data_IF_562623928639
#
_entry.id   IF_562623928639
#
_cell.length_a   1.000
_cell.length_b   1.000
_cell.length_c   1.000
_cell.angle_alpha   90.00
_cell.angle_beta   90.00
_cell.angle_gamma   90.00
#
_symmetry.space_group_name_H-M   'P 1'
#
loop_
_entity.id
_entity.type
_entity.pdbx_description
1 polymer ?
#
# COMPACT_ATOMS: atom_id res chain seq x y z
N UNK A 1 19.81 12.31 9.80
CA UNK A 1 19.11 13.13 8.65
C UNK A 1 17.47 13.07 8.78
N UNK A 2 16.69 14.25 8.83
CA UNK A 2 15.26 13.68 9.08
C UNK A 2 14.46 14.82 8.07
N UNK A 3 14.08 13.82 7.35
CA UNK A 3 13.16 14.40 6.47
C UNK A 3 11.73 15.18 6.62
N UNK A 4 10.82 16.35 6.71
CA UNK A 4 9.73 16.25 7.00
C UNK A 4 8.88 16.47 5.64
N UNK A 5 7.58 15.84 5.61
CA UNK A 5 6.84 15.64 4.92
C UNK A 5 5.86 16.61 4.72
N UNK A 6 5.40 16.94 3.20
CA UNK A 6 4.60 18.19 2.99
C UNK A 6 3.09 18.32 3.37
N UNK A 7 3.18 18.82 4.79
CA UNK A 7 1.90 18.86 5.58
C UNK A 7 1.60 19.93 7.20
N UNK A 8 2.46 21.06 6.77
CA UNK A 8 2.64 21.72 7.95
C UNK A 8 1.64 22.80 8.00
N UNK A 9 1.06 22.55 8.70
CA UNK A 9 0.08 23.84 9.17
C UNK A 9 0.14 25.46 9.95
N UNK A 10 0.96 26.40 8.34
CA UNK A 10 1.65 27.61 8.87
C UNK A 10 0.40 28.52 8.87
N UNK A 11 0.42 28.63 10.29
CA UNK A 11 -0.57 30.48 10.71
C UNK A 11 -0.07 31.65 9.92
N UNK A 12 -0.45 32.06 9.08
CA UNK A 12 0.09 33.33 8.70
C UNK A 12 0.18 34.72 9.73
N UNK A 13 1.24 35.04 10.09
CA UNK A 13 1.79 36.49 10.53
C UNK A 13 1.80 37.38 9.56
N UNK A 14 0.95 38.37 10.08
CA UNK A 14 0.49 39.58 9.34
C UNK A 14 1.94 40.54 9.43
N UNK A 15 2.66 40.24 7.85
CA UNK A 15 3.81 40.97 8.07
C UNK A 15 3.56 42.95 7.38
N UNK A 16 3.82 43.96 8.20
CA UNK A 16 3.56 44.87 7.94
C UNK A 16 4.33 45.76 6.68
N UNK A 17 3.72 46.80 5.85
CA UNK A 17 4.06 47.63 4.45
C UNK A 17 5.26 47.76 4.97
N UNK A 18 7.13 47.63 3.95
CA UNK A 18 8.02 48.08 4.51
C UNK A 18 7.99 49.49 3.13
N UNK A 19 8.23 50.21 3.74
CA UNK A 19 8.29 51.39 2.39
C UNK A 19 9.64 51.46 1.06
N UNK A 20 9.34 51.57 0.76
CA UNK A 20 10.04 51.46 -1.18
C UNK A 20 10.96 52.50 -1.12
N UNK A 21 11.80 51.87 -1.47
CA UNK A 21 13.14 52.76 -1.42
C UNK A 21 13.32 53.01 -3.20
N UNK A 22 13.75 53.88 -3.97
CA UNK A 22 14.16 53.68 -4.83
C UNK A 22 14.91 53.51 -5.72
N UNK A 23 15.62 52.62 -6.62
CA UNK A 23 16.53 52.21 -7.17
C UNK A 23 16.05 52.68 -8.60
N UNK A 24 16.36 53.08 -9.92
CA UNK A 24 16.33 53.75 -10.98
C UNK A 24 16.81 52.10 -11.83
N UNK A 25 15.65 51.26 -12.58
CA UNK A 25 16.54 50.23 -13.37
C UNK A 25 15.57 50.47 -14.49
N UNK A 26 16.15 50.05 -15.97
CA UNK A 26 15.86 50.15 -16.84
C UNK A 26 14.38 49.40 -17.16
N UNK A 27 13.34 49.93 -17.60
CA UNK A 27 12.18 48.88 -18.13
C UNK A 27 11.66 49.17 -19.54
N UNK A 28 10.99 47.95 -20.62
CA UNK A 28 11.28 47.47 -21.33
C UNK A 28 9.26 47.72 -21.69
N UNK A 29 8.56 48.39 -23.07
CA UNK A 29 6.74 48.80 -23.49
C UNK A 29 6.63 47.31 -22.88
N UNK A 30 5.86 47.65 -22.66
CA UNK A 30 4.49 46.68 -21.80
C UNK A 30 3.70 46.64 -23.25
N UNK A 31 3.92 45.04 -23.26
CA UNK A 31 2.47 44.01 -24.39
C UNK A 31 1.31 44.11 -23.30
N UNK A 32 0.34 44.23 -23.64
CA UNK A 32 -1.09 44.17 -22.69
C UNK A 32 -0.78 43.20 -21.77
N UNK A 33 -1.06 43.70 -20.69
CA UNK A 33 -1.48 42.79 -19.29
C UNK A 33 -2.44 41.50 -19.29
N UNK A 34 -2.50 40.55 -19.90
CA UNK A 34 -3.71 39.03 -19.46
C UNK A 34 -4.13 39.94 -17.63
N UNK A 35 -5.45 40.11 -17.72
CA UNK A 35 -6.15 40.10 -16.31
C UNK A 35 -5.38 39.22 -15.68
N UNK A 36 -5.03 40.04 -14.34
CA UNK A 36 -4.25 39.22 -13.05
C UNK A 36 -5.65 38.05 -12.61
N UNK A 37 -5.11 36.97 -12.05
CA UNK A 37 -6.04 35.89 -11.87
C UNK A 37 -6.26 36.36 -10.23
N UNK A 38 -7.40 37.01 -10.13
CA UNK A 38 -8.05 37.45 -8.75
C UNK A 38 -7.54 36.37 -7.84
N UNK A 39 -7.65 36.59 -6.33
CA UNK A 39 -7.80 35.36 -5.45
C UNK A 39 -8.60 34.47 -5.81
N UNK A 40 -7.96 33.21 -6.37
CA UNK A 40 -9.65 32.23 -6.18
C UNK A 40 -9.63 32.00 -4.60
N UNK A 41 -11.29 31.98 -4.33
CA UNK A 41 -11.47 31.50 -3.06
C UNK A 41 -10.82 30.19 -3.27
N UNK A 42 -10.15 29.45 -2.43
CA UNK A 42 -10.06 27.78 -2.36
C UNK A 42 -10.75 28.01 -1.01
N UNK A 43 -11.93 26.90 -1.76
CA UNK A 43 -13.34 26.15 -0.91
C UNK A 43 -12.58 25.62 -0.09
N UNK A 44 -12.19 25.79 1.30
CA UNK A 44 -12.26 24.72 2.05
C UNK A 44 -12.83 23.22 1.96
N UNK A 45 -12.15 22.18 2.18
CA UNK A 45 -12.71 21.01 1.87
C UNK A 45 -13.82 20.98 2.69
N UNK A 46 -15.44 20.53 2.42
CA UNK A 46 -16.21 20.80 3.24
C UNK A 46 -16.06 19.14 4.19
N UNK A 47 -16.34 18.98 5.22
CA UNK A 47 -16.57 17.95 5.85
C UNK A 47 -16.99 16.74 5.79
N UNK A 48 -16.94 15.55 5.24
CA UNK A 48 -17.47 14.62 4.91
C UNK A 48 -19.09 14.42 5.73
N UNK A 49 -20.14 14.56 5.05
CA UNK A 49 -21.46 14.71 5.19
C UNK A 49 -21.66 12.90 5.84
N UNK A 50 -22.21 12.71 6.86
CA UNK A 50 -22.16 11.19 7.51
C UNK A 50 -22.38 10.11 7.04
N UNK A 51 -22.67 10.48 5.68
CA UNK A 51 -22.99 9.25 5.08
C UNK A 51 -21.85 8.27 3.92
N UNK A 52 -20.80 9.99 3.77
CA UNK A 52 -19.42 9.27 3.09
C UNK A 52 -17.97 9.26 4.33
N UNK A 53 -18.59 9.48 5.71
CA UNK A 53 -18.19 8.92 6.45
C UNK A 53 -18.31 7.36 6.45
N UNK A 54 -19.50 6.96 6.35
CA UNK A 54 -20.08 5.86 6.87
C UNK A 54 -19.14 4.58 5.19
N UNK A 55 -19.35 4.85 4.45
CA UNK A 55 -19.11 4.53 3.35
C UNK A 55 -17.36 4.42 3.47
N UNK A 56 -16.41 5.26 3.72
CA UNK A 56 -15.41 5.17 4.04
C UNK A 56 -15.19 4.19 4.87
N UNK A 57 -15.83 4.01 6.27
CA UNK A 57 -15.27 2.56 7.19
C UNK A 57 -15.71 1.58 6.89
N UNK A 58 -16.38 1.07 5.95
CA UNK A 58 -17.25 0.01 5.10
C UNK A 58 -15.54 -0.30 4.22
N UNK A 59 -15.01 0.24 3.38
CA UNK A 59 -13.49 0.14 2.77
C UNK A 59 -12.37 -0.16 3.49
N UNK A 60 -12.34 -0.22 4.94
CA UNK A 60 -11.35 -0.78 5.72
C UNK A 60 -11.44 -2.17 6.42
N UNK A 61 -12.85 -2.56 6.85
CA UNK A 61 -13.42 -3.43 7.05
C UNK A 61 -12.66 -4.39 6.52
N UNK A 62 -13.21 -4.47 4.73
CA UNK A 62 -12.90 -5.28 3.96
C UNK A 62 -11.59 -5.46 3.85
N UNK A 63 -10.91 -4.47 4.26
CA UNK A 63 -9.30 -4.45 3.68
C UNK A 63 -8.74 -5.45 4.87
N UNK A 64 -9.25 -5.01 6.04
CA UNK A 64 -8.84 -6.18 7.10
C UNK A 64 -9.32 -7.79 7.09
N UNK A 65 -10.40 -8.23 6.89
CA UNK A 65 -10.73 -9.19 6.48
C UNK A 65 -10.44 -9.99 5.30
N UNK A 66 -9.78 -9.12 4.31
CA UNK A 66 -9.10 -9.68 3.16
C UNK A 66 -7.49 -9.95 3.65
N UNK A 67 -6.41 -8.91 4.37
CA UNK A 67 -5.17 -9.27 5.06
C UNK A 67 -5.90 -10.75 6.21
N UNK A 68 -6.58 -10.72 6.95
CA UNK A 68 -6.42 -11.87 8.07
C UNK A 68 -6.46 -13.21 7.06
N UNK A 69 -7.83 -13.59 6.16
CA UNK A 69 -7.61 -14.20 4.92
C UNK A 69 -6.24 -14.97 4.64
N UNK A 70 -5.88 -13.53 4.21
CA UNK A 70 -4.09 -13.75 3.79
C UNK A 70 -3.22 -14.42 4.42
N UNK A 71 -3.29 -13.88 5.56
CA UNK A 71 -2.64 -14.69 6.84
C UNK A 71 -2.84 -15.82 6.85
N UNK A 72 -4.29 -16.48 7.47
CA UNK A 72 -4.61 -17.78 7.23
C UNK A 72 -3.85 -18.65 6.23
N UNK A 73 -4.11 -18.82 5.00
CA UNK A 73 -3.57 -19.02 3.84
C UNK A 73 -1.98 -19.47 3.68
N UNK A 74 -1.23 -18.73 4.22
CA UNK A 74 0.19 -18.36 4.62
C UNK A 74 0.41 -19.06 5.81
N UNK A 75 0.02 -19.36 6.88
CA UNK A 75 0.08 -20.53 7.77
C UNK A 75 -0.65 -22.10 7.45
N UNK A 76 -1.44 -21.45 6.72
CA UNK A 76 -1.92 -22.74 6.51
C UNK A 76 -1.02 -23.70 5.14
N UNK A 77 -0.21 -22.96 4.48
CA UNK A 77 0.54 -23.16 2.93
C UNK A 77 1.65 -23.94 4.42
N UNK A 78 2.45 -23.08 5.36
CA UNK A 78 3.56 -23.42 5.99
C UNK A 78 2.94 -24.91 6.70
N UNK A 79 2.00 -24.85 7.29
CA UNK A 79 1.89 -26.07 8.13
C UNK A 79 1.91 -27.40 7.10
N UNK A 80 1.40 -27.07 5.97
CA UNK A 80 1.42 -28.36 4.78
C UNK A 80 3.08 -28.42 4.37
N UNK A 81 3.59 -28.06 4.48
CA UNK A 81 5.23 -28.04 4.17
C UNK A 81 5.68 -28.34 5.54
N UNK A 82 5.51 -28.51 6.54
CA UNK A 82 5.74 -29.12 8.32
C UNK A 82 5.35 -30.17 8.03
N UNK A 83 3.75 -30.75 8.01
CA UNK A 83 3.45 -31.93 7.40
C UNK A 83 4.35 -32.89 6.09
N UNK A 84 4.77 -32.24 5.57
CA UNK A 84 5.71 -32.57 4.23
C UNK A 84 6.73 -33.40 4.72
N UNK A 85 7.83 -32.43 5.32
CA UNK A 85 8.91 -32.53 5.65
C UNK A 85 9.10 -33.41 7.13
N UNK A 86 7.66 -33.60 7.76
CA UNK A 86 7.71 -34.83 8.98
C UNK A 86 7.65 -36.06 7.97
N UNK A 87 6.80 -36.11 7.21
CA UNK A 87 6.22 -37.18 6.66
C UNK A 87 7.72 -37.61 5.66
N UNK A 88 8.50 -36.99 5.32
CA UNK A 88 9.87 -37.27 4.26
C UNK A 88 10.86 -37.88 5.56
N UNK A 89 11.29 -36.97 6.60
CA UNK A 89 11.53 -37.68 7.40
C UNK A 89 11.40 -38.90 8.57
N UNK A 90 10.08 -39.12 8.18
CA UNK A 90 9.70 -40.66 8.89
C UNK A 90 9.83 -41.68 7.44
N UNK A 91 10.44 -41.47 6.13
CA UNK A 91 10.59 -42.22 5.14
C UNK A 91 8.86 -41.98 4.32
N UNK A 92 8.16 -41.45 5.09
CA UNK A 92 6.81 -41.77 4.07
C UNK A 92 6.33 -40.24 2.98
N UNK A 93 6.26 -40.69 1.87
CA UNK A 93 6.03 -39.95 0.95
C UNK A 93 4.65 -39.90 0.57
N UNK A 94 3.63 -38.95 1.13
CA UNK A 94 2.24 -39.29 0.52
C UNK A 94 1.72 -37.71 0.29
N UNK A 95 0.92 -38.71 -1.28
CA UNK A 95 0.59 -38.23 -2.46
C UNK A 95 -0.27 -37.30 -2.19
N UNK A 96 -0.85 -37.32 -0.97
CA UNK A 96 -1.97 -36.46 -0.45
C UNK A 96 -1.96 -35.17 -0.03
N UNK A 97 -0.77 -35.47 0.71
CA UNK A 97 -0.13 -34.23 1.50
C UNK A 97 0.02 -33.26 0.72
N UNK A 98 1.27 -33.38 -1.07
CA UNK A 98 1.87 -32.76 -2.28
C UNK A 98 -0.14 -32.14 -2.85
N UNK A 99 -0.92 -32.98 -3.14
CA UNK A 99 -2.06 -32.11 -3.12
C UNK A 99 -2.54 -31.19 -2.86
N UNK A 100 -2.22 -31.12 -1.08
CA UNK A 100 -2.84 -30.43 -0.72
C UNK A 100 -1.87 -28.73 -0.60
N UNK A 101 -0.60 -29.30 -0.79
CA UNK A 101 0.53 -27.81 -0.71
C UNK A 101 0.20 -27.32 -2.52
N UNK A 102 -0.12 -28.07 -3.46
CA UNK A 102 -0.47 -27.55 -4.52
C UNK A 102 -1.69 -26.35 -4.27
N UNK A 103 -2.66 -27.29 -3.67
CA UNK A 103 -3.67 -26.25 -3.43
C UNK A 103 -3.33 -25.35 -2.75
N UNK A 104 -2.68 -25.21 -1.55
CA UNK A 104 -2.15 -23.95 -0.78
C UNK A 104 -1.41 -22.79 -1.44
N UNK A 105 -0.14 -23.42 -2.52
CA UNK A 105 -0.13 -22.51 -3.36
C UNK A 105 -0.38 -21.89 -4.30
N UNK A 106 -1.99 -22.29 -4.73
CA UNK A 106 -2.79 -21.75 -5.85
C UNK A 106 -3.27 -20.70 -4.91
N UNK A 107 -3.77 -20.85 -3.73
CA UNK A 107 -4.69 -19.31 -2.87
C UNK A 107 -3.32 -18.57 -2.28
N UNK A 108 -2.28 -19.09 -2.14
CA UNK A 108 -1.15 -17.95 -1.95
C UNK A 108 -0.62 -16.59 -2.89
N UNK A 109 -1.55 -16.96 -4.58
CA UNK A 109 -1.53 -16.38 -5.63
C UNK A 109 -2.38 -14.97 -5.54
N UNK A 110 -2.97 -15.30 -4.57
CA UNK A 110 -3.94 -13.80 -4.47
C UNK A 110 -3.59 -12.77 -3.74
N UNK A 111 -3.94 -12.01 -3.74
CA UNK A 111 -3.40 -10.21 -2.99
C UNK A 111 -4.24 -10.33 -1.71
N UNK A 112 -3.49 -9.54 -1.33
CA UNK A 112 -4.10 -9.37 0.57
C UNK A 112 -4.41 -7.67 0.17
N UNK A 113 -3.87 -6.76 -0.95
CA UNK A 113 -3.89 -5.35 -0.60
C UNK A 113 -3.13 -4.61 0.43
N UNK A 114 -2.02 -5.78 1.27
CA UNK A 114 -1.00 -5.40 2.19
C UNK A 114 0.19 -5.58 1.33
N UNK A 115 0.89 -4.73 0.53
CA UNK A 115 2.34 -5.00 -0.10
C UNK A 115 3.60 -5.90 0.65
N UNK A 116 3.54 -5.14 2.00
CA UNK A 116 4.98 -6.16 3.06
C UNK A 116 3.91 -7.67 3.14
N UNK A 117 2.63 -8.09 3.14
CA UNK A 117 2.61 -9.28 3.31
C UNK A 117 2.37 -10.10 2.10
N UNK A 118 2.23 -9.24 0.97
CA UNK A 118 2.10 -9.80 -0.17
C UNK A 118 3.44 -10.53 -0.71
N UNK A 119 4.59 -9.43 -0.37
CA UNK A 119 5.94 -9.78 -0.28
C UNK A 119 6.16 -11.37 0.26
N UNK A 120 6.04 -11.33 1.85
CA UNK A 120 6.46 -12.45 2.54
C UNK A 120 5.25 -14.20 1.73
N UNK A 121 4.04 -13.38 1.48
CA UNK A 121 3.38 -14.89 0.41
C UNK A 121 4.30 -15.05 -0.53
N UNK A 122 4.53 -14.30 -1.60
CA UNK A 122 5.44 -14.89 -2.69
C UNK A 122 6.26 -15.26 -1.98
N UNK A 123 7.34 -15.40 -1.18
CA UNK A 123 8.63 -15.95 -0.87
C UNK A 123 8.09 -17.45 -0.56
N UNK A 124 6.82 -17.40 0.45
CA UNK A 124 6.15 -19.07 0.77
C UNK A 124 5.74 -19.51 -0.18
N UNK A 125 5.48 -18.95 -1.07
CA UNK A 125 5.12 -19.61 -3.05
C UNK A 125 6.33 -20.34 -3.56
N UNK A 126 7.36 -19.17 -3.25
CA UNK A 126 8.33 -19.35 -4.39
C UNK A 126 8.85 -21.13 -3.12
N UNK A 127 8.75 -21.12 -1.92
CA UNK A 127 9.73 -22.15 -1.36
C UNK A 127 8.74 -23.68 -1.58
N UNK A 128 7.07 -23.27 -1.59
CA UNK A 128 6.44 -24.46 -2.04
C UNK A 128 6.61 -24.98 -3.11
N UNK A 129 6.98 -24.01 -4.56
CA UNK A 129 7.17 -24.56 -5.63
C UNK A 129 8.22 -24.90 -5.50
N UNK A 130 9.25 -25.41 -4.75
CA UNK A 130 10.54 -25.35 -5.02
C UNK A 130 10.50 -26.79 -4.27
N UNK A 131 9.54 -26.90 -3.46
CA UNK A 131 9.24 -28.04 -2.32
C UNK A 131 8.66 -28.98 -3.25
N UNK A 132 7.63 -28.85 -4.03
CA UNK A 132 6.70 -29.46 -5.20
C UNK A 132 7.85 -30.35 -6.40
N UNK A 133 8.83 -29.48 -6.50
CA UNK A 133 9.63 -29.44 -7.48
C UNK A 133 11.21 -30.68 -7.41
N UNK A 134 11.10 -30.43 -5.95
CA UNK A 134 11.99 -31.65 -5.28
C UNK A 134 11.43 -33.23 -5.13
N UNK A 135 9.92 -32.95 -5.23
CA UNK A 135 9.24 -33.89 -4.81
C UNK A 135 9.21 -34.67 -6.51
N UNK A 136 9.37 -34.15 -7.63
CA UNK A 136 9.21 -34.19 -8.92
C UNK A 136 7.93 -34.23 -9.70
N UNK A 137 7.54 -32.72 -8.57
CA UNK A 137 6.07 -32.45 -8.88
C UNK A 137 6.19 -30.90 -9.96
N UNK A 138 6.15 -30.81 -10.72
CA UNK A 138 6.39 -29.59 -11.94
C UNK A 138 5.38 -29.56 -12.36
#
# INVERSE_FOLDING_TARGET
MRIYGPNGTTTPTSTGNARRTSSSGFSLPTSAAPPEPGPRAVSAPLAPTGLEALLAMQGVEDATERRKRSVARGRTALDVLDDLKIGLLAGNFDTATVARLRAAAAELKASSGDPGLDAVLSEIELRVEVELAKAGQY
#
